data_IF_602687597516
#
_entry.id   IF_602687597516
#
_cell.length_a   1.000
_cell.length_b   1.000
_cell.length_c   1.000
_cell.angle_alpha   90.00
_cell.angle_beta   90.00
_cell.angle_gamma   90.00
#
_symmetry.space_group_name_H-M   'P 1'
#
loop_
_entity.id
_entity.type
_entity.pdbx_description
1 polymer ?
#
# COMPACT_ATOMS: atom_id res chain seq x y z
N UNK A 1 12.31 4.93 -1.00
CA UNK A 1 11.28 3.89 0.08
C UNK A 1 10.08 4.28 -0.66
N UNK A 2 9.45 3.58 -0.33
CA UNK A 2 7.98 3.07 -0.93
C UNK A 2 7.05 2.60 0.40
N UNK A 3 5.87 3.42 0.46
CA UNK A 3 4.76 3.03 1.19
C UNK A 3 3.61 2.53 0.58
N UNK A 4 3.10 1.13 0.88
CA UNK A 4 1.34 1.14 1.25
C UNK A 4 0.94 1.17 2.29
N UNK A 5 -0.41 2.06 2.37
CA UNK A 5 -1.07 2.13 3.38
C UNK A 5 -2.52 2.03 3.19
N UNK A 6 -3.08 1.11 3.36
CA UNK A 6 -4.16 0.54 4.23
C UNK A 6 -5.02 1.43 4.82
N UNK A 7 -6.45 2.07 4.26
CA UNK A 7 -7.18 2.69 5.18
C UNK A 7 -8.34 2.09 4.97
N UNK A 8 -9.17 1.97 6.08
CA UNK A 8 -10.67 1.79 6.64
C UNK A 8 -11.24 2.99 5.86
N UNK A 9 -12.06 2.80 4.75
CA UNK A 9 -12.90 4.08 4.33
C UNK A 9 -14.52 4.08 5.00
N UNK A 10 -14.60 2.88 5.49
CA UNK A 10 -16.07 3.26 6.92
C UNK A 10 -15.55 3.98 8.11
N UNK A 11 -14.59 3.46 8.70
CA UNK A 11 -14.03 4.78 10.00
C UNK A 11 -13.30 5.23 9.74
N UNK A 12 -12.70 5.96 8.47
CA UNK A 12 -11.44 6.22 8.25
C UNK A 12 -10.32 6.45 9.18
N UNK A 13 -9.86 5.35 9.51
CA UNK A 13 -8.94 5.11 10.18
C UNK A 13 -7.79 4.02 9.13
N UNK A 14 -6.47 4.70 9.20
CA UNK A 14 -5.75 3.58 8.92
C UNK A 14 -5.09 1.99 9.35
N UNK A 15 -5.58 1.30 8.64
CA UNK A 15 -5.59 -0.28 9.27
C UNK A 15 -4.07 -1.06 9.30
N UNK A 16 -3.14 -0.46 8.45
CA UNK A 16 -1.46 -1.28 8.23
C UNK A 16 -0.96 0.08 7.38
N UNK A 17 0.31 -0.13 7.43
CA UNK A 17 1.07 0.46 6.56
C UNK A 17 2.52 -0.22 6.67
N UNK A 18 2.82 -0.91 5.16
CA UNK A 18 3.92 -1.73 4.79
C UNK A 18 4.84 -0.70 4.09
N UNK A 19 5.79 -0.31 4.55
CA UNK A 19 7.17 0.13 4.07
C UNK A 19 8.13 -0.36 3.68
N UNK A 20 8.86 -0.57 2.50
CA UNK A 20 9.84 -1.34 1.59
C UNK A 20 10.77 0.34 1.53
N UNK A 21 11.90 -0.85 1.30
CA UNK A 21 13.33 -0.16 1.20
C UNK A 21 13.77 -0.75 -0.31
N UNK A 22 14.85 0.25 -1.41
CA UNK A 22 15.50 -0.86 -1.49
C UNK A 22 16.17 0.59 -2.50
N UNK A 23 17.19 0.35 -3.55
CA UNK A 23 17.87 1.12 -4.33
C UNK A 23 17.15 1.93 -5.43
N UNK A 24 17.49 3.08 -5.51
CA UNK A 24 16.86 3.41 -7.18
C UNK A 24 17.00 2.26 -8.15
N UNK A 25 16.28 2.47 -9.19
CA UNK A 25 15.26 1.78 -9.96
C UNK A 25 15.42 -0.37 -9.81
N UNK A 26 15.91 -0.16 -8.48
CA UNK A 26 15.35 -1.58 -7.76
C UNK A 26 13.62 -1.51 -7.89
N UNK A 27 13.56 -2.65 -8.19
CA UNK A 27 11.97 -3.09 -8.51
C UNK A 27 11.11 -2.86 -7.22
N UNK A 28 9.87 -2.45 -6.88
CA UNK A 28 9.62 -2.68 -5.61
C UNK A 28 8.40 -3.77 -5.81
N UNK A 29 8.79 -4.60 -4.32
CA UNK A 29 8.12 -5.90 -4.39
C UNK A 29 6.76 -5.52 -3.36
N UNK A 30 5.51 -5.44 -4.26
CA UNK A 30 4.48 -5.47 -3.81
C UNK A 30 3.53 -7.16 -2.90
N UNK A 31 4.50 -7.77 -3.18
CA UNK A 31 3.94 -9.22 -2.47
C UNK A 31 3.51 -9.14 -1.36
N UNK A 32 4.24 -8.46 -0.66
CA UNK A 32 3.26 -8.54 0.95
C UNK A 32 2.33 -7.69 0.92
N UNK A 33 1.77 -6.62 0.04
CA UNK A 33 0.80 -5.84 0.21
C UNK A 33 -0.12 -6.16 -0.33
N UNK A 34 -0.28 -7.16 -1.55
CA UNK A 34 -0.92 -8.00 -2.18
C UNK A 34 -1.03 -8.90 -1.50
N UNK A 35 -0.79 -9.79 -0.64
CA UNK A 35 -0.80 -10.37 0.82
C UNK A 35 -1.83 -9.98 1.75
N UNK A 36 -1.44 -8.66 1.98
CA UNK A 36 -2.39 -8.14 2.90
C UNK A 36 -3.68 -7.66 2.92
N UNK A 37 -3.77 -6.71 1.96
CA UNK A 37 -5.02 -7.16 0.39
C UNK A 37 -5.97 -8.04 0.99
N UNK A 38 -5.45 -8.92 0.29
CA UNK A 38 -6.58 -10.52 0.34
C UNK A 38 -6.44 -11.15 1.78
N UNK A 39 -6.25 -10.86 2.75
CA UNK A 39 -6.36 -11.29 3.57
C UNK A 39 -7.50 -10.18 4.50
N UNK A 40 -7.56 -8.98 4.20
CA UNK A 40 -9.08 -7.90 4.39
C UNK A 40 -10.04 -8.57 3.74
N UNK A 41 -9.47 -8.97 2.53
CA UNK A 41 -10.98 -9.28 1.59
C UNK A 41 -11.53 -10.76 2.20
N UNK A 42 -10.34 -11.46 2.96
CA UNK A 42 -11.14 -12.91 3.11
C UNK A 42 -11.53 -12.48 4.83
N UNK A 43 -11.50 -11.37 5.04
CA UNK A 43 -12.10 -11.15 6.61
C UNK A 43 -13.12 -10.29 6.12
N UNK A 44 -13.88 -10.16 5.47
CA UNK A 44 -15.46 -9.02 4.20
C UNK A 44 -14.91 -7.59 4.66
N UNK A 45 -13.95 -7.28 4.66
CA UNK A 45 -13.64 -5.60 3.89
C UNK A 45 -14.02 -5.86 2.42
N UNK A 46 -14.38 -5.13 1.87
CA UNK A 46 -14.82 -4.53 0.33
C UNK A 46 -14.05 -3.57 -0.27
N UNK A 47 -13.45 -3.75 -1.55
CA UNK A 47 -12.16 -3.11 -2.49
C UNK A 47 -13.10 -2.05 -2.34
N UNK A 48 -12.65 -0.72 -2.57
CA UNK A 48 -13.23 0.79 -2.46
C UNK A 48 -12.28 1.10 -3.81
N UNK A 49 -10.74 1.38 -3.52
CA UNK A 49 -9.62 1.79 -4.33
C UNK A 49 -8.38 0.90 -3.95
N UNK A 50 -7.47 0.49 -5.31
CA UNK A 50 -6.36 0.12 -5.08
C UNK A 50 -5.34 0.61 -6.16
N UNK A 51 -4.29 1.50 -5.06
CA UNK A 51 -3.28 2.33 -5.86
C UNK A 51 -1.79 1.37 -5.86
N UNK A 52 -1.80 0.18 -5.65
CA UNK A 52 -1.35 -0.79 -5.66
C UNK A 52 -0.57 -1.41 -7.15
N UNK A 53 0.41 -0.80 -7.90
CA UNK A 53 0.48 -1.31 -9.16
C UNK A 53 0.51 -2.08 -9.72
N UNK A 54 0.25 -2.68 -10.91
CA UNK A 54 -0.02 -4.04 -11.69
C UNK A 54 0.77 -4.33 -12.99
N UNK A 55 1.98 -3.49 -12.88
CA UNK A 55 3.15 -3.20 -13.61
C UNK A 55 3.88 -2.78 -12.63
N UNK A 56 5.54 -3.28 -13.08
CA UNK A 56 6.75 -2.99 -12.52
C UNK A 56 6.66 -1.81 -12.33
N UNK A 57 7.01 -1.77 -11.12
CA UNK A 57 7.49 0.10 -10.29
C UNK A 57 8.51 -0.32 -9.93
N UNK A 58 9.09 0.98 -10.26
CA UNK A 58 10.99 1.09 -9.34
C UNK A 58 11.21 2.27 -8.29
N UNK A 59 11.77 1.92 -7.54
CA UNK A 59 12.04 2.62 -6.15
C UNK A 59 12.83 3.99 -7.14
N UNK A 60 12.08 5.34 -7.19
CA UNK A 60 12.07 6.51 -7.52
C UNK A 60 14.06 7.04 -7.13
N UNK A 61 14.29 8.03 -7.30
CA UNK A 61 15.54 8.98 -6.99
C UNK A 61 15.12 10.22 -5.96
N UNK A 62 13.81 10.03 -5.16
CA UNK A 62 13.51 11.14 -4.86
C UNK A 62 14.04 10.83 -3.07
N UNK A 63 13.97 11.67 -2.14
CA UNK A 63 14.53 12.07 -0.86
C UNK A 63 13.81 11.59 0.15
N UNK A 64 13.78 10.84 0.79
CA UNK A 64 12.97 10.45 1.56
C UNK A 64 13.27 10.21 3.24
N UNK A 65 14.02 11.45 3.06
CA UNK A 65 14.46 12.15 4.69
C UNK A 65 13.01 12.21 5.33
N UNK A 66 11.76 12.97 4.71
CA UNK A 66 10.67 13.22 5.80
C UNK A 66 9.56 11.98 5.20
N UNK A 67 10.04 11.13 5.02
CA UNK A 67 8.98 10.09 4.97
C UNK A 67 9.45 9.84 3.43
N UNK A 68 8.91 8.51 3.25
CA UNK A 68 8.42 7.84 1.79
C UNK A 68 7.97 8.81 0.40
N UNK A 69 8.65 9.15 0.07
CA UNK A 69 8.16 9.60 -1.46
C UNK A 69 7.11 9.14 -2.65
N UNK A 70 6.92 7.09 -2.43
CA UNK A 70 6.50 6.79 -2.97
C UNK A 70 5.13 6.17 -2.49
N UNK A 71 4.27 6.71 -1.79
CA UNK A 71 3.11 6.02 -1.40
C UNK A 71 1.76 5.47 -2.45
N UNK A 72 1.33 4.32 -1.79
CA UNK A 72 0.21 3.62 -2.68
C UNK A 72 -0.78 3.65 -1.63
N UNK A 73 -1.61 3.94 -2.35
CA UNK A 73 -3.18 4.17 -0.87
C UNK A 73 -3.62 2.69 -1.22
N UNK A 74 -4.49 1.89 -0.33
CA UNK A 74 -5.45 0.64 -0.59
C UNK A 74 -6.89 1.60 0.36
N UNK A 75 -7.67 1.58 -0.18
CA UNK A 75 -9.44 1.94 0.39
C UNK A 75 -9.98 0.89 0.63
N UNK A 76 -10.71 0.47 1.44
CA UNK A 76 -11.70 -0.31 2.17
C UNK A 76 -12.57 -0.04 3.03
N UNK A 77 -14.03 -0.61 2.53
CA UNK A 77 -15.04 -0.76 3.16
C UNK A 77 -15.20 -2.48 4.33
N UNK A 78 -15.83 -1.99 5.68
CA UNK A 78 -16.23 -2.80 5.84
C UNK A 78 -17.65 -2.41 6.67
N UNK A 79 -18.22 -3.97 6.94
CA UNK A 79 -19.42 -3.11 7.62
C UNK A 79 -19.38 -2.91 8.90
N UNK A 80 -20.00 -2.42 9.39
CA UNK A 80 -19.98 -1.86 10.91
C UNK A 80 -21.54 -2.72 11.34
#
# INVERSE_FOLDING_TARGET
>A
AALVRFIDNTEHRTLTELESTGKTDETIDFAKANAQLKSYLDRGYKLVANEIPTTETKFDTNDDTNGPSQVFVVRLDHDT
#
